data_IF_248010803039
#
_entry.id   IF_248010803039
#
_cell.length_a   1.000
_cell.length_b   1.000
_cell.length_c   1.000
_cell.angle_alpha   90.00
_cell.angle_beta   90.00
_cell.angle_gamma   90.00
#
_symmetry.space_group_name_H-M   'P 1'
#
loop_
_entity.id
_entity.type
_entity.pdbx_description
1 polymer ?
#
# COMPACT_ATOMS: atom_id res chain seq x y z
N UNK A 1 17.33 0.70 5.98
CA UNK A 1 17.11 -0.19 5.48
C UNK A 1 15.77 -0.12 5.55
N UNK A 2 15.39 0.79 4.03
CA UNK A 2 13.83 1.36 3.41
C UNK A 2 13.81 -0.04 2.97
N UNK A 3 12.78 -0.79 3.54
CA UNK A 3 12.39 -2.24 2.90
C UNK A 3 10.91 -1.30 1.74
N UNK A 4 11.93 -1.57 -0.06
CA UNK A 4 10.64 -1.61 -1.34
C UNK A 4 9.80 -2.14 -1.12
N UNK A 5 8.62 -2.03 -0.14
CA UNK A 5 7.17 -2.69 0.12
C UNK A 5 6.41 -2.27 -1.06
N UNK A 6 5.92 -2.79 -1.75
CA UNK A 6 4.79 -2.43 -2.90
C UNK A 6 3.37 -2.56 -2.09
N UNK A 7 2.75 -1.90 -1.71
CA UNK A 7 1.30 -1.77 -0.94
C UNK A 7 0.65 -3.10 -1.84
N UNK A 8 0.68 -3.17 -2.49
CA UNK A 8 -0.32 -4.15 -3.39
C UNK A 8 0.03 -5.32 -2.75
N UNK A 9 1.77 -6.08 -2.80
CA UNK A 9 1.84 -6.84 -2.50
C UNK A 9 1.54 -6.97 -1.14
N UNK A 10 1.45 -6.28 -0.34
CA UNK A 10 1.24 -6.37 1.11
C UNK A 10 -0.47 -6.91 1.42
N UNK A 11 -1.15 -6.41 0.10
CA UNK A 11 -2.53 -6.27 0.11
C UNK A 11 -3.10 -7.82 -0.27
N UNK A 12 -2.04 -8.25 -1.29
CA UNK A 12 -2.54 -10.14 -1.75
C UNK A 12 -2.25 -10.47 -0.35
N UNK A 13 -0.47 -10.33 0.21
CA UNK A 13 -0.30 -11.32 1.36
C UNK A 13 -1.21 -11.31 2.53
N UNK A 14 -2.04 -10.22 2.88
CA UNK A 14 -3.33 -9.90 3.95
C UNK A 14 -4.50 -10.71 3.24
N UNK A 15 -4.81 -11.17 2.27
CA UNK A 15 -5.96 -11.49 1.73
C UNK A 15 -5.58 -13.44 1.73
N UNK A 16 -4.39 -13.53 1.24
CA UNK A 16 -3.84 -14.93 1.72
C UNK A 16 -4.14 -15.47 2.74
N UNK A 17 -3.70 -14.31 3.99
CA UNK A 17 -3.78 -14.77 5.51
C UNK A 17 -5.11 -14.87 5.88
N UNK A 18 -6.04 -13.89 5.29
CA UNK A 18 -7.21 -14.10 5.71
C UNK A 18 -7.91 -15.18 5.36
N UNK A 19 -7.75 -15.82 4.04
CA UNK A 19 -8.62 -16.90 3.48
C UNK A 19 -7.68 -17.80 4.58
N UNK A 20 -6.80 -18.69 4.90
CA UNK A 20 -5.83 -19.42 5.19
C UNK A 20 -6.25 -19.13 7.14
N UNK A 21 -6.53 -17.93 7.29
CA UNK A 21 -7.49 -17.83 8.81
C UNK A 21 -9.01 -18.97 8.87
N UNK A 22 -9.56 -18.00 7.67
CA UNK A 22 -10.75 -18.93 7.33
C UNK A 22 -11.00 -20.12 7.46
N UNK A 23 -9.65 -20.87 6.56
CA UNK A 23 -9.57 -22.38 6.97
C UNK A 23 -9.31 -22.83 8.26
N UNK A 24 -8.80 -22.33 9.03
CA UNK A 24 -8.32 -22.53 10.42
C UNK A 24 -9.48 -22.55 11.63
N UNK A 25 -10.54 -21.61 11.31
CA UNK A 25 -11.69 -21.10 11.82
C UNK A 25 -12.74 -22.34 11.40
N UNK A 26 -12.58 -22.77 10.27
CA UNK A 26 -13.52 -24.03 10.30
C UNK A 26 -12.68 -25.35 10.75
N UNK A 27 -11.38 -25.57 10.34
CA UNK A 27 -11.23 -26.86 10.87
C UNK A 27 -11.41 -26.50 12.45
N UNK A 28 -11.02 -25.61 13.14
CA UNK A 28 -11.78 -25.25 14.56
C UNK A 28 -13.27 -25.87 15.10
N UNK A 29 -14.07 -25.49 14.30
CA UNK A 29 -15.51 -25.79 13.97
C UNK A 29 -15.94 -27.41 13.86
N UNK A 30 -14.96 -27.76 13.37
CA UNK A 30 -15.06 -28.75 12.67
C UNK A 30 -14.72 -29.93 13.96
N UNK A 31 -13.69 -29.90 14.62
CA UNK A 31 -13.14 -30.62 15.61
C UNK A 31 -13.95 -30.25 17.19
N UNK A 32 -14.44 -29.15 17.34
CA UNK A 32 -14.96 -28.63 17.98
C UNK A 32 -16.60 -29.37 18.59
N UNK A 33 -16.52 -29.48 17.28
CA UNK A 33 -17.89 -30.77 16.89
C UNK A 33 -18.11 -32.03 17.20
N UNK A 34 -16.85 -32.30 17.45
CA UNK A 34 -16.72 -33.95 17.59
C UNK A 34 -17.28 -34.35 18.69
N UNK A 35 -18.27 -35.21 19.13
CA UNK A 35 -18.58 -35.63 20.38
C UNK A 35 -17.81 -36.73 21.00
N UNK A 36 -18.14 -37.22 22.40
CA UNK A 36 -17.06 -38.08 22.63
C UNK A 36 -18.28 -39.52 22.54
N UNK A 37 -17.26 -40.98 22.33
CA UNK A 37 -17.76 -41.73 21.27
C UNK A 37 -17.91 -43.10 22.56
N UNK A 38 -18.90 -42.61 23.53
CA UNK A 38 -19.47 -43.42 24.63
C UNK A 38 -19.92 -44.56 24.25
N UNK A 39 -20.62 -44.54 23.14
CA UNK A 39 -21.35 -45.87 22.55
C UNK A 39 -20.19 -47.54 22.18
N UNK A 40 -19.44 -46.52 22.06
CA UNK A 40 -18.17 -47.47 21.31
C UNK A 40 -17.45 -48.48 22.63
N UNK A 41 -17.45 -49.88 21.72
CA UNK A 41 -17.15 -51.26 22.87
C UNK A 41 -15.57 -51.61 22.37
N UNK A 42 -14.81 -50.81 21.91
CA UNK A 42 -13.43 -51.26 21.61
C UNK A 42 -12.60 -50.39 22.77
N UNK A 43 -11.01 -50.86 22.97
CA UNK A 43 -10.01 -50.51 23.86
C UNK A 43 -9.59 -49.25 24.26
N UNK A 44 -9.74 -48.82 22.79
CA UNK A 44 -8.98 -47.70 22.19
C UNK A 44 -10.03 -46.35 22.58
N UNK A 45 -11.30 -46.45 22.62
CA UNK A 45 -12.10 -45.61 22.76
C UNK A 45 -11.83 -44.10 23.83
N UNK A 46 -11.39 -44.93 25.08
CA UNK A 46 -11.05 -43.06 25.90
C UNK A 46 -10.17 -42.53 25.61
N UNK A 47 -8.40 -43.20 25.20
CA UNK A 47 -7.40 -42.85 24.13
C UNK A 47 -8.24 -41.60 22.98
N UNK A 48 -9.11 -41.96 22.75
CA UNK A 48 -9.66 -41.66 20.72
C UNK A 48 -10.12 -40.53 21.61
N UNK A 49 -11.36 -40.13 22.48
CA UNK A 49 -11.98 -38.86 23.37
C UNK A 49 -10.97 -38.33 24.30
N UNK A 50 -9.57 -38.69 24.56
CA UNK A 50 -8.91 -37.89 25.35
C UNK A 50 -8.04 -36.59 24.11
N UNK A 51 -8.15 -37.64 22.70
CA UNK A 51 -7.38 -36.70 21.49
C UNK A 51 -7.92 -36.19 21.46
N UNK A 52 -9.40 -36.42 20.92
CA UNK A 52 -10.37 -35.40 20.51
C UNK A 52 -10.27 -34.03 21.65
N UNK A 53 -10.55 -34.59 23.23
CA UNK A 53 -10.11 -32.93 23.90
C UNK A 53 -9.24 -32.31 23.68
N UNK A 54 -8.05 -33.31 23.42
CA UNK A 54 -6.59 -32.50 23.16
C UNK A 54 -6.55 -31.33 21.72
N UNK A 55 -7.25 -31.91 21.04
CA UNK A 55 -6.93 -31.32 19.73
C UNK A 55 -8.35 -30.48 19.42
N UNK A 56 -9.14 -30.23 19.78
CA UNK A 56 -10.30 -29.19 19.89
C UNK A 56 -9.70 -28.03 20.84
N UNK A 57 -8.90 -28.69 22.15
CA UNK A 57 -8.18 -27.22 22.67
C UNK A 57 -7.25 -26.45 21.89
N UNK A 58 -5.97 -27.70 20.94
CA UNK A 58 -5.16 -27.11 20.20
C UNK A 58 -5.71 -26.23 19.33
N UNK A 59 -6.67 -26.31 19.09
CA UNK A 59 -7.24 -25.98 17.52
C UNK A 59 -7.58 -25.10 17.51
N UNK A 60 -7.96 -24.60 19.21
CA UNK A 60 -9.01 -23.24 19.26
C UNK A 60 -7.56 -22.13 19.54
N UNK A 61 -6.64 -22.59 20.44
CA UNK A 61 -5.21 -21.68 20.49
C UNK A 61 -4.88 -21.20 19.20
N UNK A 62 -4.86 -22.08 18.47
CA UNK A 62 -4.27 -21.68 16.90
C UNK A 62 -5.26 -21.18 15.95
N UNK A 63 -6.55 -21.47 16.28
CA UNK A 63 -7.46 -19.99 15.64
C UNK A 63 -7.27 -18.94 16.33
N UNK A 64 -7.43 -19.02 17.37
CA UNK A 64 -6.90 -17.27 18.14
C UNK A 64 -5.62 -16.87 17.49
N UNK A 65 -4.72 -17.34 18.21
CA UNK A 65 -3.54 -16.71 17.21
C UNK A 65 -3.56 -16.14 15.80
N UNK A 66 -3.80 -16.89 14.93
CA UNK A 66 -3.99 -17.17 12.96
C UNK A 66 -5.08 -16.21 13.29
N UNK A 67 -6.25 -15.88 13.93
CA UNK A 67 -7.17 -14.50 13.95
C UNK A 67 -6.26 -12.92 14.70
N UNK A 68 -5.68 -12.96 15.18
CA UNK A 68 -4.58 -12.21 15.71
C UNK A 68 -4.23 -11.41 14.80
N UNK A 69 -2.99 -12.87 13.75
CA UNK A 69 -2.20 -12.28 12.64
C UNK A 69 -3.25 -11.42 11.70
N UNK A 70 -3.92 -12.21 11.65
CA UNK A 70 -4.65 -12.19 10.28
C UNK A 70 -4.90 -10.55 10.25
N UNK A 71 -6.00 -10.19 11.08
CA UNK A 71 -5.85 -8.98 11.78
C UNK A 71 -4.90 -8.14 11.99
N UNK A 72 -3.66 -8.08 12.09
CA UNK A 72 -2.05 -7.17 12.11
C UNK A 72 -2.22 -6.84 10.87
N UNK A 73 -1.86 -7.83 10.37
CA UNK A 73 -1.63 -8.29 8.62
C UNK A 73 -2.78 -7.12 8.08
N UNK A 74 -3.96 -7.47 7.86
CA UNK A 74 -5.33 -6.03 7.67
C UNK A 74 -4.71 -4.79 7.63
N UNK A 75 -4.55 -4.51 9.08
CA UNK A 75 -4.13 -3.49 9.86
C UNK A 75 -2.25 -2.50 8.79
N UNK A 76 -1.84 -3.61 8.60
CA UNK A 76 -0.63 -3.52 8.27
C UNK A 76 -0.73 -2.99 6.25
N UNK A 77 -1.49 -3.76 5.99
CA UNK A 77 -1.77 -3.59 4.17
C UNK A 77 -2.86 -2.09 4.51
N UNK A 78 -3.80 -1.93 4.84
CA UNK A 78 -4.47 -0.33 5.80
C UNK A 78 -3.36 0.83 5.76
N UNK A 79 -2.60 0.38 6.33
CA UNK A 79 -1.36 1.62 6.51
C UNK A 79 -0.56 1.73 5.31
N UNK A 80 -0.35 1.18 4.89
CA UNK A 80 1.08 1.33 3.35
C UNK A 80 -0.23 1.22 2.07
N UNK A 81 -1.29 1.13 2.36
CA UNK A 81 -2.22 1.54 1.28
C UNK A 81 -2.60 3.26 1.05
N UNK A 82 -3.11 3.63 2.71
CA UNK A 82 -2.98 4.85 3.06
C UNK A 82 -1.77 6.00 3.40
N UNK A 83 -0.62 5.50 3.62
CA UNK A 83 0.52 5.99 3.10
C UNK A 83 0.84 6.43 1.70
N UNK A 84 0.58 5.20 1.09
CA UNK A 84 0.88 5.27 -0.26
C UNK A 84 0.25 6.87 -1.14
N UNK A 85 -1.51 6.59 -0.98
CA UNK A 85 -2.40 7.45 -1.35
C UNK A 85 -2.04 8.91 -1.27
N UNK A 86 -1.53 9.27 0.28
CA UNK A 86 -1.01 10.41 1.02
C UNK A 86 0.08 11.06 0.37
N UNK A 87 1.23 9.74 0.16
CA UNK A 87 2.55 10.71 -0.80
C UNK A 87 2.04 10.86 -2.19
N UNK A 88 1.37 9.80 -3.16
CA UNK A 88 0.33 10.53 -4.30
C UNK A 88 0.23 11.82 -4.46
N UNK A 89 -1.22 12.21 -3.32
CA UNK A 89 -1.76 13.27 -3.11
C UNK A 89 -0.91 14.79 -2.90
N UNK A 90 0.18 13.84 -1.98
CA UNK A 90 1.14 15.33 -2.35
C UNK A 90 2.45 15.75 -3.25
N UNK A 91 2.90 14.73 -4.19
CA UNK A 91 3.34 14.84 -5.31
C UNK A 91 2.24 15.50 -6.19
N UNK A 92 1.07 15.08 -6.54
CA UNK A 92 -0.04 15.70 -7.55
C UNK A 92 -0.23 17.50 -6.90
N UNK A 93 -0.07 17.37 -5.55
CA UNK A 93 -0.50 19.10 -5.27
C UNK A 93 1.36 19.60 -5.49
N UNK A 94 1.94 19.31 -5.41
CA UNK A 94 3.46 20.17 -5.83
C UNK A 94 3.33 20.24 -7.80
N UNK A 95 2.68 19.06 -8.55
CA UNK A 95 3.15 18.81 -10.23
C UNK A 95 2.23 20.11 -10.28
N UNK A 96 0.75 20.24 -9.65
CA UNK A 96 -0.16 21.37 -9.95
C UNK A 96 0.74 22.83 -9.42
N UNK A 97 1.25 22.92 -8.23
CA UNK A 97 1.67 24.62 -8.30
C UNK A 97 2.57 24.62 -9.18
N UNK A 98 3.69 23.93 -9.33
CA UNK A 98 4.79 24.31 -10.69
C UNK A 98 4.00 24.61 -11.80
N UNK A 99 2.68 23.73 -12.75
CA UNK A 99 2.05 23.75 -13.61
C UNK A 99 1.58 25.41 -13.46
N UNK A 100 1.01 25.56 -12.07
CA UNK A 100 0.54 27.00 -11.68
C UNK A 100 1.23 28.09 -11.97
N UNK A 101 2.58 28.00 -11.53
CA UNK A 101 3.76 29.03 -11.56
C UNK A 101 4.49 29.09 -13.23
N UNK A 102 4.20 27.99 -14.09
CA UNK A 102 4.48 27.84 -15.38
C UNK A 102 3.48 28.88 -16.12
N UNK A 103 2.46 28.47 -15.37
CA UNK A 103 1.24 29.21 -16.54
C UNK A 103 1.59 30.41 -16.63
N UNK A 104 1.61 31.22 -15.59
CA UNK A 104 2.24 32.42 -15.01
C UNK A 104 2.80 33.31 -16.28
N UNK A 105 2.18 33.93 -17.35
CA UNK A 105 2.31 34.69 -18.69
C UNK A 105 3.07 35.94 -17.40
N UNK A 106 4.47 36.09 -18.01
CA UNK A 106 4.94 38.04 -16.94
C UNK A 106 4.02 38.67 -17.86
N UNK A 107 3.60 39.71 -16.69
CA UNK A 107 3.35 41.30 -16.87
C UNK A 107 4.14 41.98 -17.96
N UNK A 108 4.11 41.90 -19.34
CA UNK A 108 4.99 42.38 -19.99
C UNK A 108 5.08 41.90 -21.86
N UNK A 109 4.51 40.76 -21.90
CA UNK A 109 4.60 40.23 -23.45
C UNK A 109 3.43 41.16 -24.02
N UNK A 110 3.50 42.39 -23.46
CA UNK A 110 2.51 43.45 -24.64
C UNK A 110 3.73 43.72 -25.47
N UNK A 111 2.96 43.83 -27.56
CA UNK A 111 4.12 44.07 -28.16
C UNK A 111 4.60 45.16 -28.01
N UNK A 112 6.17 44.57 -28.53
CA UNK A 112 7.49 45.28 -27.87
C UNK A 112 7.45 46.19 -29.07
N UNK A 113 7.06 47.14 -29.55
CA UNK A 113 7.77 48.48 -29.82
C UNK A 113 9.04 48.77 -29.04
N UNK A 114 10.02 48.38 -29.80
CA UNK A 114 11.43 48.11 -29.02
C UNK A 114 12.00 49.91 -29.65
N UNK A 115 12.02 50.68 -27.86
CA UNK A 115 13.14 51.99 -28.48
C UNK A 115 13.53 51.93 -26.94
N UNK A 116 14.56 50.34 -26.70
CA UNK A 116 15.89 50.51 -25.98
C UNK A 116 17.22 51.67 -26.44
N UNK A 117 17.77 52.57 -26.23
CA UNK A 117 18.53 52.39 -26.16
C UNK A 117 19.53 51.73 -26.58
N UNK A 118 20.81 51.91 -27.72
CA UNK A 118 21.99 51.32 -27.68
C UNK A 118 22.72 51.53 -26.52
N UNK A 119 22.98 50.20 -26.00
CA UNK A 119 24.02 49.59 -24.61
C UNK A 119 23.36 49.20 -23.58
N UNK A 120 21.84 48.79 -23.61
CA UNK A 120 21.21 47.97 -22.34
C UNK A 120 21.00 46.62 -23.15
N UNK A 121 22.66 45.72 -22.27
CA UNK A 121 22.19 44.01 -22.73
C UNK A 121 20.99 43.45 -22.17
N UNK A 122 20.17 42.75 -22.54
CA UNK A 122 19.11 42.13 -22.00
C UNK A 122 19.33 40.81 -21.14
N UNK A 123 19.01 40.90 -19.65
CA UNK A 123 19.88 39.67 -18.91
C UNK A 123 19.03 38.77 -19.16
N UNK A 124 17.68 38.48 -19.94
CA UNK A 124 17.20 37.42 -20.43
C UNK A 124 16.65 37.63 -21.88
N UNK A 125 17.48 37.07 -22.85
CA UNK A 125 16.74 36.52 -24.18
C UNK A 125 15.92 35.41 -23.23
N UNK A 126 14.48 35.71 -23.29
CA UNK A 126 14.02 33.98 -22.87
C UNK A 126 13.63 33.43 -24.48
N UNK A 127 14.21 32.28 -24.66
CA UNK A 127 13.82 31.16 -25.55
C UNK A 127 12.46 31.12 -25.81
N UNK A 128 11.73 30.73 -26.76
CA UNK A 128 10.37 31.34 -27.39
C UNK A 128 9.61 29.88 -26.73
N UNK A 129 8.42 29.73 -26.45
CA UNK A 129 7.48 28.41 -25.98
C UNK A 129 8.15 27.24 -26.76
N UNK A 130 9.20 27.03 -27.00
CA UNK A 130 9.67 25.83 -27.48
C UNK A 130 10.94 24.83 -26.72
N UNK A 131 11.04 25.76 -25.68
CA UNK A 131 12.22 24.63 -24.86
C UNK A 131 12.42 24.49 -23.98
N UNK A 132 11.14 24.74 -22.92
CA UNK A 132 10.93 24.02 -21.58
C UNK A 132 10.06 22.73 -22.19
N UNK A 133 11.09 21.80 -22.45
CA UNK A 133 10.31 20.34 -22.64
C UNK A 133 10.53 19.70 -21.31
N UNK A 134 9.12 19.27 -20.83
CA UNK A 134 8.49 18.63 -19.93
C UNK A 134 9.36 17.65 -19.30
N UNK A 135 10.02 16.83 -20.63
CA UNK A 135 10.90 15.75 -20.07
C UNK A 135 11.70 15.57 -19.65
N UNK A 136 12.32 16.77 -19.36
CA UNK A 136 13.56 17.32 -18.63
C UNK A 136 13.28 17.41 -16.92
N UNK A 137 12.16 17.49 -16.78
CA UNK A 137 11.12 17.41 -14.99
C UNK A 137 11.16 16.19 -14.99
N UNK A 138 10.48 15.14 -15.82
CA UNK A 138 10.18 14.02 -15.29
C UNK A 138 11.63 13.09 -15.77
N UNK A 139 13.11 13.28 -16.30
CA UNK A 139 14.01 12.65 -15.80
C UNK A 139 14.55 13.11 -14.52
N UNK A 140 14.11 14.73 -14.20
CA UNK A 140 14.67 14.96 -12.16
C UNK A 140 13.46 14.29 -11.46
N UNK A 141 12.54 13.83 -11.74
CA UNK A 141 11.77 12.70 -10.81
C UNK A 141 12.18 11.32 -11.02
N UNK A 142 12.66 10.93 -12.16
CA UNK A 142 13.45 9.61 -12.38
C UNK A 142 14.54 9.09 -11.78
N UNK A 143 15.08 10.50 -11.47
CA UNK A 143 16.78 10.13 -10.78
C UNK A 143 16.24 9.94 -8.78
N UNK A 144 16.87 8.62 -8.52
CA UNK A 144 16.37 8.23 -7.61
C UNK A 144 15.32 7.73 -6.86
N UNK A 145 15.03 6.44 -7.14
CA UNK A 145 14.29 5.53 -6.36
C UNK A 145 15.23 4.56 -6.20
#
# INVERSE_FOLDING_TARGET
MIIDVNPQTITEIAQTIANAYGEVEEAARILTSITEHNNWNCKERDAINDYTHSNAREILKISEKSGNFANVMKIVAENFTTDEKNISEMFTSVESMIGSILSIRPIGAGNRTSNLPEGVMPICKSGGPEDFKLSSVIELASLKL
#
